data_IF_151819074286
#
_entry.id   IF_151819074286
#
_cell.length_a   1.000
_cell.length_b   1.000
_cell.length_c   1.000
_cell.angle_alpha   90.00
_cell.angle_beta   90.00
_cell.angle_gamma   90.00
#
_symmetry.space_group_name_H-M   'P 1'
#
loop_
_entity.id
_entity.type
_entity.pdbx_description
1 polymer ?
#
# COMPACT_ATOMS: atom_id res chain seq x y z
N UNK A 1 4.49 14.11 -19.55
CA UNK A 1 5.10 13.54 -18.30
C UNK A 1 5.29 14.41 -16.98
N UNK A 2 4.22 15.19 -17.36
CA UNK A 2 4.83 16.17 -15.83
C UNK A 2 2.76 16.14 -15.06
N UNK A 3 1.88 15.32 -14.92
CA UNK A 3 0.78 15.14 -14.51
C UNK A 3 1.24 14.80 -12.93
N UNK A 4 1.61 13.72 -12.65
CA UNK A 4 2.21 13.44 -11.35
C UNK A 4 2.38 14.37 -10.31
N UNK A 5 3.49 15.30 -10.83
CA UNK A 5 4.65 16.77 -9.73
C UNK A 5 3.35 17.47 -9.90
N UNK A 6 2.11 17.66 -9.95
CA UNK A 6 1.07 18.15 -9.81
C UNK A 6 0.50 17.95 -8.74
N UNK A 7 0.09 16.32 -8.33
CA UNK A 7 -0.78 15.69 -7.27
C UNK A 7 0.24 16.28 -5.88
N UNK A 8 -0.89 16.35 -4.52
CA UNK A 8 0.05 16.06 -3.55
C UNK A 8 0.36 15.27 -3.18
N UNK A 9 1.45 14.83 -2.57
CA UNK A 9 2.18 13.64 -2.12
C UNK A 9 1.32 12.66 -1.49
N UNK A 10 0.42 13.66 -0.13
CA UNK A 10 -0.36 12.68 0.34
C UNK A 10 -1.98 12.05 -0.82
N UNK A 11 -2.31 12.97 -1.93
CA UNK A 11 -3.29 12.29 -2.85
C UNK A 11 -2.35 10.78 -3.28
N UNK A 12 -0.56 10.69 -3.71
CA UNK A 12 0.15 9.52 -4.55
C UNK A 12 -0.12 8.73 -3.50
N UNK A 13 0.06 8.87 -1.92
CA UNK A 13 0.55 7.50 -1.27
C UNK A 13 -1.37 7.13 -0.85
N UNK A 14 -2.15 8.26 -0.80
CA UNK A 14 -3.23 7.56 -0.15
C UNK A 14 -3.87 6.92 -1.55
N UNK A 15 -3.63 6.58 -2.95
CA UNK A 15 -4.02 5.79 -3.98
C UNK A 15 -3.08 5.00 -4.03
N UNK A 16 -2.17 4.84 -3.41
CA UNK A 16 -1.22 3.75 -3.64
C UNK A 16 -2.00 2.49 -2.82
N UNK A 17 -1.82 3.04 -1.33
CA UNK A 17 -2.53 2.21 -0.52
C UNK A 17 -4.33 1.71 -0.56
N UNK A 18 -4.95 2.93 -0.61
CA UNK A 18 -6.44 2.40 -1.45
C UNK A 18 -6.56 1.49 -2.37
N UNK A 19 -5.57 1.45 -3.60
CA UNK A 19 -5.56 0.77 -4.77
C UNK A 19 -4.87 -0.84 -4.68
N UNK A 20 -4.07 -0.67 -3.48
CA UNK A 20 -3.66 -2.15 -3.27
C UNK A 20 -4.45 -2.48 -2.08
N UNK A 21 -5.19 -2.40 -0.53
CA UNK A 21 -5.79 -2.41 -0.34
C UNK A 21 -7.53 -3.35 -0.99
N UNK A 22 -8.07 -2.08 -1.96
CA UNK A 22 -8.82 -2.64 -2.86
C UNK A 22 -8.90 -3.68 -3.63
N UNK A 23 -7.61 -4.18 -4.50
CA UNK A 23 -6.95 -5.31 -5.00
C UNK A 23 -6.76 -6.55 -4.34
N UNK A 24 -6.50 -6.43 -2.71
CA UNK A 24 -6.35 -7.52 -1.89
C UNK A 24 -7.66 -8.09 -1.56
N UNK A 25 -8.97 -7.61 -1.25
CA UNK A 25 -9.93 -7.79 -0.97
C UNK A 25 -10.62 -8.53 -2.70
N UNK A 26 -10.40 -7.46 -3.60
CA UNK A 26 -10.80 -8.38 -5.51
C UNK A 26 -10.33 -9.87 -5.02
N UNK A 27 -8.88 -9.67 -5.15
CA UNK A 27 -7.99 -10.88 -4.77
C UNK A 27 -8.85 -12.10 -4.10
N UNK A 28 -8.73 -11.95 -2.44
CA UNK A 28 -8.95 -12.67 -1.66
C UNK A 28 -10.68 -13.06 -2.06
N UNK A 29 -11.37 -12.21 -2.38
CA UNK A 29 -13.25 -12.72 -2.75
C UNK A 29 -13.06 -13.50 -3.99
N UNK A 30 -12.04 -13.04 -5.28
CA UNK A 30 -12.19 -13.86 -6.09
C UNK A 30 -11.59 -15.74 -5.96
N UNK A 31 -10.30 -15.63 -5.25
CA UNK A 31 -10.21 -16.73 -4.39
C UNK A 31 -10.48 -17.58 -3.34
N UNK A 32 -11.63 -16.76 -2.65
CA UNK A 32 -12.71 -17.41 -1.88
C UNK A 32 -13.95 -18.18 -2.74
N UNK A 33 -14.43 -17.44 -3.73
CA UNK A 33 -15.32 -17.62 -4.54
C UNK A 33 -15.17 -19.10 -5.48
N UNK A 34 -13.53 -18.80 -5.76
CA UNK A 34 -13.11 -20.33 -6.85
C UNK A 34 -13.07 -21.26 -5.66
N UNK A 35 -12.77 -21.35 -4.84
CA UNK A 35 -12.69 -22.55 -3.79
C UNK A 35 -13.76 -23.04 -2.95
N UNK A 36 -15.04 -22.14 -3.25
CA UNK A 36 -16.40 -22.37 -2.36
C UNK A 36 -16.77 -23.12 -3.47
N UNK A 37 -17.16 -22.62 -5.16
CA UNK A 37 -17.33 -23.40 -6.32
C UNK A 37 -16.80 -24.48 -6.29
N UNK A 38 -15.45 -24.64 -6.08
CA UNK A 38 -14.39 -26.00 -6.26
C UNK A 38 -15.19 -27.11 -5.09
N UNK A 39 -15.60 -26.56 -4.25
CA UNK A 39 -15.66 -27.25 -2.79
C UNK A 39 -17.39 -27.86 -3.19
N UNK A 40 -18.25 -27.53 -3.38
CA UNK A 40 -20.09 -27.69 -3.80
C UNK A 40 -19.42 -28.55 -4.75
N UNK A 41 -18.73 -28.49 -6.30
CA UNK A 41 -18.81 -28.98 -7.11
C UNK A 41 -18.12 -30.64 -6.82
N UNK A 42 -17.17 -30.81 -6.16
CA UNK A 42 -16.33 -31.66 -5.41
C UNK A 42 -17.38 -32.66 -4.92
N UNK A 43 -18.18 -32.04 -3.61
CA UNK A 43 -18.85 -32.57 -2.59
C UNK A 43 -20.16 -33.52 -3.80
N UNK A 44 -20.50 -32.91 -4.72
CA UNK A 44 -22.00 -32.99 -5.82
C UNK A 44 -21.45 -34.04 -6.21
N UNK A 45 -19.89 -34.06 -6.74
CA UNK A 45 -19.40 -35.44 -7.59
C UNK A 45 -18.85 -36.37 -6.63
N UNK A 46 -18.45 -36.73 -5.31
CA UNK A 46 -18.02 -37.73 -4.83
C UNK A 46 -19.43 -38.20 -3.91
N UNK A 47 -20.12 -37.46 -3.72
CA UNK A 47 -21.21 -37.88 -2.50
C UNK A 47 -22.50 -38.33 -3.61
N UNK A 48 -22.75 -37.67 -4.57
CA UNK A 48 -23.88 -38.29 -5.49
C UNK A 48 -23.29 -38.82 -7.06
N UNK A 49 -22.54 -39.07 -7.72
CA UNK A 49 -22.02 -39.29 -8.90
C UNK A 49 -20.61 -40.64 -8.69
N UNK A 50 -19.93 -40.63 -7.80
CA UNK A 50 -19.12 -41.45 -7.73
C UNK A 50 -19.66 -42.28 -7.08
N UNK A 51 -21.07 -42.29 -6.04
CA UNK A 51 -21.63 -43.14 -5.13
C UNK A 51 -22.64 -43.81 -6.30
N UNK A 52 -23.41 -43.28 -7.28
CA UNK A 52 -24.04 -44.01 -7.83
C UNK A 52 -22.91 -45.17 -9.17
N UNK A 53 -22.08 -44.64 -9.40
CA UNK A 53 -21.14 -45.34 -10.17
C UNK A 53 -20.96 -46.89 -9.33
N UNK A 54 -20.37 -46.86 -8.24
CA UNK A 54 -19.89 -48.06 -7.24
C UNK A 54 -21.17 -48.30 -7.10
N UNK A 55 -22.50 -47.90 -6.68
CA UNK A 55 -23.75 -48.55 -6.84
C UNK A 55 -24.05 -49.23 -7.93
N UNK A 56 -24.15 -48.42 -8.74
CA UNK A 56 -24.67 -49.58 -9.90
C UNK A 56 -23.48 -51.18 -10.77
N UNK A 57 -22.27 -50.54 -9.73
CA UNK A 57 -21.11 -51.76 -10.32
C UNK A 57 -21.42 -52.89 -9.22
N UNK A 58 -21.59 -53.00 -8.39
CA UNK A 58 -22.57 -53.74 -6.92
C UNK A 58 -23.71 -54.68 -7.20
N UNK A 59 -24.80 -53.67 -8.43
CA UNK A 59 -26.21 -54.15 -8.57
C UNK A 59 -25.66 -54.73 -9.32
N UNK A 60 -24.92 -54.47 -10.58
CA UNK A 60 -24.98 -55.68 -11.54
C UNK A 60 -24.02 -56.66 -11.68
N UNK A 61 -22.60 -56.83 -10.60
CA UNK A 61 -22.45 -57.79 -10.55
C UNK A 61 -22.69 -58.87 -9.37
N UNK A 62 -23.81 -58.27 -8.32
CA UNK A 62 -24.65 -58.97 -7.96
C UNK A 62 -26.20 -59.90 -8.88
N UNK A 63 -26.42 -58.86 -10.18
CA UNK A 63 -27.32 -59.43 -11.19
C UNK A 63 -26.45 -60.52 -12.12
N UNK A 64 -24.93 -60.66 -12.32
CA UNK A 64 -24.14 -61.09 -12.64
C UNK A 64 -23.99 -62.41 -11.72
N UNK A 65 -23.76 -62.92 -10.54
CA UNK A 65 -24.11 -63.72 -9.95
C UNK A 65 -24.96 -64.87 -9.15
N UNK A 66 -26.30 -63.74 -9.54
CA UNK A 66 -27.80 -64.41 -9.69
C UNK A 66 -27.79 -64.96 -11.35
N UNK A 67 -27.42 -64.81 -12.03
CA UNK A 67 -27.32 -65.37 -13.65
C UNK A 67 -26.34 -66.52 -13.58
N UNK A 68 -25.29 -66.53 -12.61
CA UNK A 68 -24.52 -67.73 -12.47
C UNK A 68 -25.05 -68.65 -11.78
N UNK A 69 -25.78 -68.48 -10.76
CA UNK A 69 -26.60 -69.19 -9.78
C UNK A 69 -27.59 -70.06 -10.80
N UNK A 70 -28.64 -69.04 -11.79
CA UNK A 70 -29.15 -69.80 -12.12
C UNK A 70 -28.65 -70.68 -13.06
N UNK A 71 -27.83 -70.31 -13.92
CA UNK A 71 -26.88 -71.42 -14.91
C UNK A 71 -26.50 -72.98 -13.59
N UNK A 72 -25.99 -72.70 -12.67
CA UNK A 72 -25.53 -73.49 -11.96
C UNK A 72 -26.42 -74.69 -11.67
N UNK A 73 -28.05 -74.42 -11.39
CA UNK A 73 -29.00 -74.68 -10.79
C UNK A 73 -29.57 -75.58 -12.25
N UNK A 74 -29.64 -75.05 -13.57
CA UNK A 74 -30.10 -75.85 -14.61
C UNK A 74 -28.84 -77.19 -15.00
N UNK A 75 -27.36 -76.69 -15.11
CA UNK A 75 -26.62 -77.92 -15.07
C UNK A 75 -26.07 -78.75 -14.22
N UNK A 76 -26.49 -78.60 -13.04
CA UNK A 76 -26.65 -79.92 -11.78
C UNK A 76 -27.35 -80.15 -11.86
N UNK A 77 -28.81 -80.48 -12.47
CA UNK A 77 -30.03 -80.78 -12.83
C UNK A 77 -30.25 -82.07 -11.80
N UNK A 78 -28.79 -82.91 -12.31
CA UNK A 78 -29.03 -84.49 -11.57
C UNK A 78 -28.38 -84.60 -10.18
N UNK A 79 -28.22 -83.36 -9.60
CA UNK A 79 -27.60 -83.50 -7.98
C UNK A 79 -28.62 -82.34 -7.40
N UNK A 80 -29.73 -82.91 -6.94
CA UNK A 80 -30.79 -82.51 -5.75
C UNK A 80 -30.31 -81.81 -4.90
N UNK A 81 -29.26 -82.23 -4.28
CA UNK A 81 -28.61 -81.67 -2.91
C UNK A 81 -27.70 -80.54 -3.59
N UNK A 82 -27.29 -79.96 -4.53
CA UNK A 82 -26.34 -78.81 -5.66
C UNK A 82 -27.82 -78.14 -5.55
N UNK A 83 -28.21 -78.73 -6.24
CA UNK A 83 -29.49 -77.46 -6.77
C UNK A 83 -30.41 -77.04 -5.36
N UNK A 84 -30.37 -77.57 -4.87
CA UNK A 84 -30.93 -76.95 -3.74
C UNK A 84 -30.20 -76.05 -2.92
N UNK A 85 -29.12 -76.27 -2.49
CA UNK A 85 -27.74 -75.16 -2.20
C UNK A 85 -27.82 -73.69 -3.35
N UNK A 86 -27.84 -74.34 -4.67
CA UNK A 86 -27.71 -73.35 -5.52
C UNK A 86 -29.17 -72.84 -5.46
N UNK A 87 -30.38 -73.00 -5.69
CA UNK A 87 -31.32 -71.90 -5.19
C UNK A 87 -31.66 -71.69 -3.84
N UNK A 88 -30.85 -71.60 -2.49
CA UNK A 88 -30.93 -71.16 -1.78
C UNK A 88 -29.85 -69.53 -2.14
N UNK A 89 -28.51 -70.13 -2.37
CA UNK A 89 -27.74 -68.86 -2.80
C UNK A 89 -28.46 -67.91 -3.61
N UNK A 90 -29.34 -68.06 -5.00
CA UNK A 90 -29.55 -67.65 -5.90
C UNK A 90 -30.91 -66.46 -4.69
N UNK A 91 -31.52 -66.87 -4.07
CA UNK A 91 -32.67 -66.47 -3.26
C UNK A 91 -31.94 -65.22 -2.45
N UNK A 92 -30.57 -65.74 -1.63
CA UNK A 92 -29.94 -64.43 -1.15
C UNK A 92 -29.57 -63.62 -2.00
N UNK A 93 -29.06 -63.98 -3.12
CA UNK A 93 -28.33 -62.86 -4.30
C UNK A 93 -29.92 -61.94 -4.56
N UNK A 94 -30.94 -62.47 -5.04
CA UNK A 94 -32.20 -62.08 -5.56
C UNK A 94 -32.62 -60.95 -4.46
N UNK A 95 -32.61 -61.63 -2.92
CA UNK A 95 -32.89 -60.40 -1.88
C UNK A 95 -31.76 -59.48 -1.89
N UNK A 96 -30.46 -59.76 -1.79
CA UNK A 96 -29.70 -58.47 -1.91
C UNK A 96 -29.85 -57.69 -3.50
N UNK A 97 -29.88 -58.08 -4.65
CA UNK A 97 -30.51 -57.43 -5.40
C UNK A 97 -31.64 -56.40 -5.26
N UNK A 98 -32.46 -56.88 -5.22
CA UNK A 98 -33.81 -56.21 -4.18
C UNK A 98 -33.84 -54.99 -3.33
N UNK A 99 -33.30 -55.05 -2.30
CA UNK A 99 -32.67 -54.87 -1.61
C UNK A 99 -31.64 -53.45 -1.94
N UNK A 100 -31.00 -53.69 -2.69
CA UNK A 100 -29.73 -52.19 -3.15
C UNK A 100 -30.39 -51.90 -4.12
N UNK A 101 -31.29 -52.70 -4.89
CA UNK A 101 -32.23 -51.26 -5.98
C UNK A 101 -32.87 -50.84 -5.10
N UNK A 102 -33.60 -51.26 -4.27
CA UNK A 102 -34.91 -50.28 -3.64
C UNK A 102 -34.01 -48.98 -2.27
N UNK A 103 -33.08 -49.59 -2.19
CA UNK A 103 -31.96 -48.01 -1.47
C UNK A 103 -31.05 -47.34 -2.05
N UNK A 104 -31.00 -47.62 -3.00
CA UNK A 104 -30.30 -46.60 -4.36
C UNK A 104 -31.30 -45.81 -4.56
N UNK A 105 -32.21 -46.19 -4.85
CA UNK A 105 -33.74 -45.70 -4.74
C UNK A 105 -34.20 -44.70 -4.48
N UNK A 106 -33.53 -44.53 -3.13
CA UNK A 106 -33.76 -43.35 -1.83
C UNK A 106 -32.61 -42.26 -1.82
N UNK A 107 -31.39 -42.71 -2.58
CA UNK A 107 -30.31 -41.96 -2.49
C UNK A 107 -30.39 -40.84 -3.63
N UNK A 108 -30.99 -41.04 -4.74
CA UNK A 108 -31.58 -39.87 -5.17
C UNK A 108 -32.68 -39.56 -5.95
N UNK A 109 -33.74 -39.05 -4.73
CA UNK A 109 -35.16 -39.10 -4.49
C UNK A 109 -35.50 -38.11 -5.32
N UNK A 110 -34.87 -36.69 -6.12
CA UNK A 110 -34.74 -35.65 -6.98
C UNK A 110 -35.04 -35.78 -8.19
N UNK A 111 -34.19 -37.11 -8.41
CA UNK A 111 -34.21 -37.34 -10.16
C UNK A 111 -35.21 -38.50 -10.59
N UNK A 112 -36.25 -37.81 -11.38
CA UNK A 112 -37.30 -38.53 -11.53
C UNK A 112 -37.06 -39.69 -13.02
N UNK A 113 -36.16 -39.78 -13.43
CA UNK A 113 -35.20 -40.24 -15.16
C UNK A 113 -34.80 -41.53 -14.03
N UNK A 114 -33.51 -41.28 -13.00
CA UNK A 114 -33.01 -42.59 -11.72
C UNK A 114 -33.79 -42.92 -11.59
N UNK A 115 -34.96 -42.36 -11.02
CA UNK A 115 -35.94 -42.72 -9.86
C UNK A 115 -36.88 -44.03 -11.09
N UNK A 116 -37.60 -43.55 -12.12
CA UNK A 116 -37.57 -43.90 -13.11
C UNK A 116 -37.28 -45.63 -13.73
N UNK A 117 -35.81 -45.26 -14.04
CA UNK A 117 -35.09 -46.45 -14.24
C UNK A 117 -35.14 -47.46 -13.38
N UNK A 118 -34.76 -47.12 -11.91
CA UNK A 118 -34.51 -48.19 -11.12
C UNK A 118 -35.69 -48.76 -11.04
N UNK A 119 -36.94 -47.76 -10.71
CA UNK A 119 -38.34 -48.54 -10.53
C UNK A 119 -38.20 -49.48 -11.92
N UNK A 120 -38.51 -49.41 -12.94
CA UNK A 120 -38.39 -50.72 -13.87
C UNK A 120 -37.02 -51.28 -13.81
N UNK A 121 -36.31 -51.08 -13.39
CA UNK A 121 -35.23 -52.07 -13.29
C UNK A 121 -35.62 -53.45 -12.30
N UNK A 122 -36.39 -53.11 -11.13
CA UNK A 122 -37.33 -53.76 -9.63
C UNK A 122 -38.33 -54.34 -10.56
N UNK A 123 -39.18 -53.90 -11.54
CA UNK A 123 -39.88 -54.19 -12.37
C UNK A 123 -39.61 -56.15 -13.30
N UNK A 124 -38.86 -55.44 -13.95
CA UNK A 124 -37.89 -56.44 -14.60
C UNK A 124 -37.23 -57.92 -13.96
N UNK A 125 -36.53 -57.19 -12.46
CA UNK A 125 -36.10 -57.81 -11.86
C UNK A 125 -37.14 -59.33 -10.95
N UNK A 126 -38.36 -58.16 -10.81
CA UNK A 126 -39.88 -59.24 -10.57
C UNK A 126 -40.26 -60.05 -11.66
N UNK A 127 -40.07 -59.83 -12.45
CA UNK A 127 -41.06 -60.94 -13.38
C UNK A 127 -40.46 -61.78 -13.96
N UNK A 128 -38.66 -61.79 -13.82
CA UNK A 128 -37.51 -62.73 -13.91
C UNK A 128 -37.65 -63.57 -12.66
N UNK A 129 -37.88 -63.22 -11.59
CA UNK A 129 -38.39 -63.93 -10.29
C UNK A 129 -39.38 -64.72 -10.34
N UNK A 130 -40.01 -64.50 -10.75
CA UNK A 130 -42.09 -64.89 -10.99
C UNK A 130 -41.87 -65.94 -11.75
N UNK A 131 -41.41 -65.68 -12.83
CA UNK A 131 -41.01 -66.46 -14.07
C UNK A 131 -40.22 -67.39 -13.90
N UNK A 132 -38.90 -67.42 -12.90
CA UNK A 132 -37.54 -68.21 -12.66
C UNK A 132 -38.07 -69.49 -11.59
N UNK A 133 -38.73 -69.15 -10.73
CA UNK A 133 -38.93 -69.91 -9.51
C UNK A 133 -39.39 -70.63 -9.52
N UNK A 134 -40.55 -71.15 -10.51
CA UNK A 134 -41.21 -72.17 -10.33
C UNK A 134 -40.29 -73.46 -11.50
N UNK A 135 -39.79 -72.85 -12.02
CA UNK A 135 -38.58 -73.89 -13.06
C UNK A 135 -37.58 -74.36 -12.51
N UNK A 136 -37.17 -73.72 -11.18
CA UNK A 136 -35.84 -74.42 -10.63
C UNK A 136 -36.25 -75.23 -9.34
N UNK A 137 -37.95 -74.89 -8.90
CA UNK A 137 -38.79 -76.09 -8.33
C UNK A 137 -38.90 -77.52 -8.82
N UNK A 138 -39.11 -77.20 -10.36
CA UNK A 138 -39.77 -78.30 -10.96
C UNK A 138 -37.87 -79.35 -11.60
N UNK A 139 -36.70 -78.47 -11.86
CA UNK A 139 -35.92 -79.21 -11.67
C UNK A 139 -35.15 -79.86 -10.06
N UNK A 140 -35.20 -79.34 -8.69
CA UNK A 140 -35.24 -79.61 -7.54
C UNK A 140 -36.07 -81.06 -7.27
N UNK A 141 -37.22 -81.01 -7.95
CA UNK A 141 -38.39 -82.27 -7.62
C UNK A 141 -38.21 -83.04 -9.40
N UNK A 142 -36.98 -82.89 -9.33
CA UNK A 142 -36.53 -84.06 -11.30
C UNK A 142 -37.13 -84.17 -12.26
N UNK A 143 -38.57 -83.40 -12.18
CA UNK A 143 -39.66 -83.32 -13.15
C UNK A 143 -39.26 -82.86 -14.70
N UNK A 144 -38.54 -81.86 -14.10
CA UNK A 144 -37.87 -81.89 -16.00
C UNK A 144 -35.97 -81.68 -16.04
N UNK A 145 -35.69 -81.71 -16.86
CA UNK A 145 -34.24 -81.92 -17.57
C UNK A 145 -33.48 -80.45 -17.32
N UNK A 146 -32.38 -80.37 -17.60
CA UNK A 146 -31.27 -79.25 -17.84
C UNK A 146 -31.79 -78.60 -19.03
N UNK A 147 -32.04 -79.12 -20.41
CA UNK A 147 -32.20 -78.72 -21.50
C UNK A 147 -33.91 -78.09 -21.44
N UNK A 148 -34.71 -78.82 -20.79
CA UNK A 148 -36.29 -78.06 -20.72
C UNK A 148 -35.80 -76.96 -19.28
N UNK A 149 -35.57 -76.94 -18.62
CA UNK A 149 -34.90 -75.81 -17.98
C UNK A 149 -33.95 -74.57 -18.32
N UNK A 150 -33.23 -75.38 -19.33
CA UNK A 150 -32.71 -73.99 -20.57
C UNK A 150 -33.59 -73.11 -21.24
N UNK A 151 -34.19 -74.35 -21.91
CA UNK A 151 -35.40 -73.37 -22.69
C UNK A 151 -36.74 -72.52 -21.97
N UNK A 152 -36.88 -72.78 -20.66
CA UNK A 152 -38.09 -71.92 -20.21
C UNK A 152 -37.40 -70.91 -19.46
N UNK A 153 -35.69 -71.01 -18.79
CA UNK A 153 -35.01 -69.80 -18.59
C UNK A 153 -34.97 -68.76 -19.54
N UNK A 154 -34.02 -69.29 -21.28
CA UNK A 154 -34.08 -68.24 -22.02
C UNK A 154 -35.77 -67.27 -21.84
N UNK A 155 -36.54 -67.73 -21.80
CA UNK A 155 -37.77 -66.65 -21.65
C UNK A 155 -37.90 -65.62 -20.96
N UNK A 156 -37.00 -65.91 -20.18
CA UNK A 156 -37.00 -64.89 -18.80
C UNK A 156 -35.73 -63.93 -19.23
N UNK A 157 -34.74 -64.57 -19.58
CA UNK A 157 -33.43 -63.69 -20.04
C UNK A 157 -33.40 -62.36 -20.58
N UNK A 158 -34.36 -61.82 -21.55
CA UNK A 158 -34.56 -60.45 -21.59
C UNK A 158 -34.82 -59.78 -20.44
N UNK A 159 -35.46 -60.01 -19.73
CA UNK A 159 -35.75 -58.99 -18.27
C UNK A 159 -34.54 -58.71 -17.47
N UNK A 160 -33.57 -60.00 -17.54
CA UNK A 160 -32.04 -59.44 -16.76
C UNK A 160 -31.42 -58.98 -17.75
N UNK A 161 -31.64 -58.74 -19.25
CA UNK A 161 -31.28 -58.08 -19.99
C UNK A 161 -31.12 -56.49 -19.99
N UNK A 162 -32.42 -56.53 -20.03
CA UNK A 162 -33.40 -55.00 -19.21
C UNK A 162 -32.26 -54.42 -18.23
N UNK A 163 -32.55 -55.16 -17.44
CA UNK A 163 -31.64 -54.54 -15.65
C UNK A 163 -30.92 -54.63 -15.70
N UNK A 164 -30.35 -55.34 -16.38
CA UNK A 164 -28.69 -54.76 -16.74
C UNK A 164 -28.27 -53.47 -18.04
N UNK A 165 -28.90 -53.77 -18.56
CA UNK A 165 -28.92 -52.64 -19.44
C UNK A 165 -29.42 -50.72 -18.82
N UNK A 166 -30.74 -51.13 -18.16
CA UNK A 166 -30.71 -49.73 -17.18
C UNK A 166 -29.66 -49.57 -16.62
N UNK A 167 -29.31 -50.68 -15.51
CA UNK A 167 -28.00 -50.27 -14.88
C UNK A 167 -26.69 -49.56 -15.34
N UNK A 168 -26.59 -50.18 -16.16
CA UNK A 168 -25.35 -49.58 -17.58
C UNK A 168 -25.70 -48.65 -17.65
N UNK A 169 -26.51 -48.14 -18.32
CA UNK A 169 -26.86 -46.62 -19.00
C UNK A 169 -26.85 -45.61 -17.87
N UNK A 170 -27.35 -46.10 -16.63
CA UNK A 170 -27.42 -45.48 -15.81
C UNK A 170 -26.06 -44.82 -14.97
N UNK A 171 -25.00 -45.48 -15.12
CA UNK A 171 -23.58 -45.80 -14.28
C UNK A 171 -22.76 -45.34 -16.32
N UNK A 172 -23.61 -45.33 -17.13
CA UNK A 172 -22.52 -44.45 -18.40
C UNK A 172 -23.11 -43.12 -18.17
N UNK A 173 -24.32 -42.52 -17.90
CA UNK A 173 -24.28 -41.41 -17.51
C UNK A 173 -23.87 -40.42 -15.93
N UNK A 174 -24.02 -41.38 -15.63
CA UNK A 174 -22.99 -41.24 -14.20
C UNK A 174 -21.57 -41.01 -14.21
N UNK A 175 -20.89 -41.66 -15.28
CA UNK A 175 -19.11 -41.17 -15.36
C UNK A 175 -19.16 -40.17 -16.32
N UNK A 176 -20.61 -39.95 -17.61
CA UNK A 176 -20.35 -38.65 -18.32
C UNK A 176 -20.59 -37.43 -17.40
N UNK A 177 -21.36 -37.48 -16.75
CA UNK A 177 -21.41 -36.46 -16.06
C UNK A 177 -20.24 -36.72 -14.72
N UNK A 178 -19.63 -37.16 -14.58
CA UNK A 178 -18.25 -37.12 -13.92
C UNK A 178 -17.44 -36.33 -14.68
N UNK A 179 -17.43 -37.12 -15.49
CA UNK A 179 -16.58 -36.60 -17.17
C UNK A 179 -16.40 -35.28 -17.00
N UNK A 180 -17.60 -34.53 -17.37
CA UNK A 180 -18.40 -33.33 -17.83
C UNK A 180 -17.77 -32.29 -16.16
N UNK A 181 -18.39 -32.58 -14.91
CA UNK A 181 -17.79 -31.94 -14.12
C UNK A 181 -16.79 -31.63 -13.93
N UNK A 182 -15.39 -32.82 -14.05
CA UNK A 182 -14.23 -32.38 -13.62
C UNK A 182 -14.00 -31.56 -15.05
N UNK A 183 -13.89 -31.90 -16.30
CA UNK A 183 -13.75 -30.38 -16.56
C UNK A 183 -14.47 -29.08 -16.54
N UNK A 184 -15.22 -29.17 -16.01
CA UNK A 184 -15.70 -28.11 -15.41
C UNK A 184 -15.04 -26.97 -14.18
N UNK A 185 -14.65 -28.59 -13.73
CA UNK A 185 -13.50 -27.73 -12.87
C UNK A 185 -12.32 -27.38 -12.93
N UNK A 186 -11.65 -28.29 -13.87
CA UNK A 186 -10.33 -27.77 -14.52
C UNK A 186 -10.46 -26.22 -15.18
N UNK A 187 -11.49 -26.20 -16.18
CA UNK A 187 -11.81 -24.68 -16.67
C UNK A 187 -11.86 -24.00 -15.52
N UNK A 188 -12.57 -23.97 -14.28
CA UNK A 188 -12.89 -22.96 -13.90
C UNK A 188 -11.76 -22.63 -12.55
N UNK A 189 -11.03 -23.62 -12.80
CA UNK A 189 -9.60 -23.21 -12.16
C UNK A 189 -8.59 -22.49 -12.94
N UNK A 190 -8.35 -22.79 -14.05
CA UNK A 190 -7.54 -22.13 -15.05
C UNK A 190 -7.88 -20.77 -15.66
N UNK A 191 -8.93 -20.30 -15.32
CA UNK A 191 -9.89 -19.15 -15.94
C UNK A 191 -9.52 -18.39 -14.50
N UNK A 192 -9.78 -18.53 -13.37
CA UNK A 192 -9.46 -18.29 -11.91
C UNK A 192 -8.32 -17.82 -11.54
N UNK A 193 -7.36 -18.54 -12.10
CA UNK A 193 -6.27 -18.81 -12.21
C UNK A 193 -5.03 -17.86 -12.89
N UNK A 194 -5.84 -17.63 -13.99
CA UNK A 194 -5.78 -16.67 -15.18
C UNK A 194 -6.18 -15.09 -14.93
N UNK A 195 -7.69 -14.83 -14.22
CA UNK A 195 -7.63 -13.68 -13.23
C UNK A 195 -7.12 -13.31 -12.45
N UNK A 196 -6.69 -14.16 -11.75
CA UNK A 196 -6.10 -13.78 -10.16
C UNK A 196 -4.85 -13.38 -11.15
N UNK A 197 -3.60 -14.04 -11.84
CA UNK A 197 -2.66 -13.93 -12.19
C UNK A 197 -2.60 -12.38 -13.54
N UNK A 198 -3.49 -12.48 -13.90
CA UNK A 198 -3.45 -10.91 -14.33
C UNK A 198 -4.29 -9.99 -13.57
N UNK A 199 -4.84 -9.92 -12.81
CA UNK A 199 -4.76 -9.00 -11.34
C UNK A 199 -3.74 -8.53 -10.71
N UNK A 200 -2.63 -9.42 -10.33
CA UNK A 200 -1.51 -9.55 -9.96
C UNK A 200 -0.31 -8.73 -10.64
N UNK A 201 -0.63 -9.25 -12.32
CA UNK A 201 0.36 -8.04 -12.88
C UNK A 201 -0.15 -6.45 -13.39
N UNK A 202 -0.93 -6.62 -13.44
CA UNK A 202 -1.86 -5.37 -13.71
C UNK A 202 -1.80 -4.58 -12.09
N UNK A 203 -1.53 -5.18 -10.92
CA UNK A 203 -1.82 -4.43 -9.60
C UNK A 203 0.34 -4.17 -9.39
N UNK A 204 1.07 -5.23 -10.20
CA UNK A 204 2.51 -4.85 -10.57
C UNK A 204 2.57 -3.76 -11.43
N UNK A 205 2.61 -3.39 -12.28
CA UNK A 205 2.12 -2.91 -13.19
C UNK A 205 1.32 -1.50 -13.18
N UNK A 206 0.89 -1.27 -12.09
CA UNK A 206 0.52 0.54 -11.56
C UNK A 206 1.23 0.29 -10.12
N UNK A 207 1.38 -0.20 -9.54
CA UNK A 207 2.27 0.15 -7.89
C UNK A 207 3.75 0.09 -8.47
N UNK A 208 4.62 -0.97 -9.12
CA UNK A 208 5.96 -0.56 -9.17
C UNK A 208 6.41 0.85 -10.23
N UNK A 209 5.47 1.36 -10.91
CA UNK A 209 5.98 2.50 -11.40
C UNK A 209 5.34 3.92 -10.62
N UNK A 210 4.35 3.38 -9.76
CA UNK A 210 3.66 4.85 -8.75
C UNK A 210 4.46 4.92 -8.20
N UNK A 211 4.99 3.66 -7.29
CA UNK A 211 6.23 4.04 -6.38
C UNK A 211 7.28 4.50 -6.80
N UNK A 212 7.72 3.81 -7.62
CA UNK A 212 9.21 4.44 -7.92
C UNK A 212 8.84 6.12 -8.28
N UNK A 213 8.19 6.54 -9.32
CA UNK A 213 8.08 7.57 -10.04
C UNK A 213 7.50 8.60 -8.20
N UNK A 214 6.87 8.67 -7.25
CA UNK A 214 6.95 8.96 -6.40
C UNK A 214 7.78 9.48 -5.30
N UNK A 215 8.75 7.99 -5.00
CA UNK A 215 10.12 7.97 -4.51
C UNK A 215 10.97 9.05 -4.95
N UNK A 216 11.16 8.46 -6.29
CA UNK A 216 12.21 9.52 -6.85
C UNK A 216 11.85 11.12 -7.19
N UNK A 217 10.53 11.24 -6.57
CA UNK A 217 9.86 12.93 -6.85
C UNK A 217 10.32 13.44 -5.50
N UNK A 218 10.03 12.31 -4.56
CA UNK A 218 9.71 13.33 -3.36
C UNK A 218 11.68 13.06 -2.57
N UNK A 219 12.46 12.49 -3.04
CA UNK A 219 13.49 12.24 -2.44
C UNK A 219 14.77 13.26 -3.32
N UNK A 220 14.31 13.53 -4.44
CA UNK A 220 14.63 14.69 -5.35
C UNK A 220 14.30 16.32 -4.65
N UNK A 221 13.17 16.12 -3.99
CA UNK A 221 12.48 17.56 -4.10
C UNK A 221 12.91 17.95 -2.50
N UNK A 222 13.15 16.85 -1.40
CA UNK A 222 13.83 16.98 -0.13
C UNK A 222 15.23 17.16 -0.23
N UNK A 223 15.94 16.44 -0.97
CA UNK A 223 17.38 17.26 -1.33
C UNK A 223 17.60 18.32 -1.46
N UNK A 224 16.68 19.52 -2.45
CA UNK A 224 17.05 20.27 -2.78
C UNK A 224 16.48 21.65 -1.57
N UNK A 225 15.56 21.23 -1.36
CA UNK A 225 14.99 21.60 0.46
C UNK A 225 16.18 21.51 1.11
N UNK A 226 16.90 20.45 1.53
CA UNK A 226 17.95 20.62 2.64
C UNK A 226 19.17 21.18 1.96
N UNK A 227 19.84 21.88 0.39
CA UNK A 227 20.66 21.92 0.07
C UNK A 227 20.17 23.24 0.15
N UNK A 228 18.97 24.01 -0.41
CA UNK A 228 18.78 25.63 0.18
C UNK A 228 18.93 25.60 1.85
N UNK A 229 18.56 25.21 2.36
CA UNK A 229 18.36 24.92 3.92
C UNK A 229 19.82 25.54 4.55
N UNK A 230 20.87 24.43 3.97
CA UNK A 230 22.21 24.52 3.99
C UNK A 230 22.65 25.89 4.03
N UNK A 231 22.54 26.30 2.67
CA UNK A 231 22.92 27.85 2.22
C UNK A 231 23.17 28.88 3.22
N UNK A 232 21.39 28.63 3.42
CA UNK A 232 21.14 30.05 4.04
C UNK A 232 21.53 29.56 5.66
N UNK A 233 21.85 28.71 6.05
CA UNK A 233 22.55 28.52 7.32
C UNK A 233 23.98 28.98 6.96
N UNK A 234 24.58 29.02 6.05
CA UNK A 234 26.21 28.96 5.84
C UNK A 234 26.22 30.98 5.33
N UNK A 235 25.00 31.67 5.18
CA UNK A 235 24.86 32.80 5.21
C UNK A 235 24.75 33.19 3.48
N UNK A 236 24.42 32.00 2.55
CA UNK A 236 24.67 32.18 1.60
C UNK A 236 23.43 32.48 0.92
N UNK A 237 22.99 33.66 0.64
CA UNK A 237 21.53 33.98 0.50
C UNK A 237 21.64 34.72 -0.99
N UNK A 238 22.44 34.61 -2.03
CA UNK A 238 22.60 35.17 -3.13
C UNK A 238 21.38 34.84 -4.10
N UNK A 239 21.34 33.42 -4.44
CA UNK A 239 20.77 32.73 -5.40
C UNK A 239 19.58 33.07 -5.63
N UNK A 240 18.53 32.91 -6.13
CA UNK A 240 16.86 32.92 -6.17
C UNK A 240 16.24 31.47 -5.74
N UNK A 241 15.16 31.53 -5.61
CA UNK A 241 14.73 30.44 -5.13
C UNK A 241 13.42 30.11 -5.54
N UNK A 242 13.70 28.92 -6.59
CA UNK A 242 12.68 28.60 -7.83
C UNK A 242 11.33 27.31 -7.19
N UNK A 243 10.18 28.11 -6.97
CA UNK A 243 9.19 26.87 -6.14
C UNK A 243 8.44 25.75 -7.68
N UNK A 244 9.06 25.12 -7.91
CA UNK A 244 8.90 23.75 -9.16
C UNK A 244 7.86 23.42 -8.89
N UNK A 245 7.05 22.75 -7.73
CA UNK A 245 6.30 21.88 -7.13
C UNK A 245 5.16 22.96 -6.69
N UNK A 246 3.88 21.92 -6.37
CA UNK A 246 2.91 22.68 -6.00
C UNK A 246 2.73 22.27 -4.77
N UNK A 247 3.33 20.83 -4.32
CA UNK A 247 2.88 19.43 -3.35
C UNK A 247 3.40 20.54 -2.05
N UNK A 248 3.33 19.41 -0.96
CA UNK A 248 3.95 20.08 0.33
C UNK A 248 5.61 19.97 1.06
N UNK A 249 5.78 19.87 -0.32
CA UNK A 249 7.41 20.26 -0.05
C UNK A 249 7.74 21.24 -1.09
N UNK A 250 7.14 21.80 -2.10
CA UNK A 250 6.90 23.10 -2.76
C UNK A 250 6.70 24.07 -2.01
N UNK A 251 5.60 24.29 -1.01
CA UNK A 251 4.93 24.72 -0.30
C UNK A 251 5.83 25.02 0.86
N UNK A 252 6.85 24.26 1.39
CA UNK A 252 8.21 24.46 2.30
C UNK A 252 8.97 24.86 1.78
N UNK A 253 9.25 24.72 0.83
CA UNK A 253 10.91 25.66 -0.47
C UNK A 253 9.99 26.96 -0.72
N UNK A 254 8.45 26.98 -0.90
CA UNK A 254 8.35 28.37 -0.74
C UNK A 254 8.44 29.24 0.52
N UNK A 255 8.06 28.54 1.66
CA UNK A 255 8.15 29.21 3.14
C UNK A 255 9.57 29.49 3.13
N UNK A 256 10.86 28.54 2.85
CA UNK A 256 11.82 29.11 3.10
C UNK A 256 12.81 30.37 2.23
N UNK A 257 11.69 30.39 1.16
CA UNK A 257 12.36 31.34 0.02
C UNK A 257 12.10 33.11 0.57
N UNK A 258 10.62 32.87 1.59
CA UNK A 258 10.07 34.00 2.15
C UNK A 258 11.17 34.39 3.34
N UNK A 259 11.68 33.56 4.22
CA UNK A 259 12.70 33.24 4.65
C UNK A 259 14.00 33.95 4.49
N UNK A 260 14.50 33.50 3.40
CA UNK A 260 15.47 34.18 3.04
C UNK A 260 15.43 35.37 2.47
N UNK A 261 14.23 36.12 2.01
CA UNK A 261 14.25 37.57 1.13
C UNK A 261 13.95 38.62 2.62
N UNK A 262 13.21 37.58 3.79
CA UNK A 262 13.50 38.59 5.20
C UNK A 262 14.52 38.23 5.92
N UNK A 263 15.82 37.76 5.24
CA UNK A 263 16.92 37.54 6.12
C UNK A 263 17.75 38.70 5.26
N UNK A 264 17.72 38.55 3.86
CA UNK A 264 18.42 39.50 2.78
C UNK A 264 18.18 41.20 3.13
N UNK A 265 16.80 40.94 3.68
CA UNK A 265 15.40 42.48 4.27
C UNK A 265 17.41 43.23 5.42
N UNK A 266 17.20 42.08 6.46
CA UNK A 266 17.95 42.69 7.64
C UNK A 266 19.25 42.49 7.35
N UNK A 267 19.82 41.83 6.42
CA UNK A 267 21.03 42.36 6.03
C UNK A 267 21.92 43.51 5.67
N UNK A 268 20.83 43.60 4.56
CA UNK A 268 20.70 45.02 3.82
C UNK A 268 20.47 46.48 5.12
N UNK A 269 19.82 46.28 5.68
CA UNK A 269 19.36 47.15 6.79
C UNK A 269 20.26 47.55 7.85
N UNK A 270 21.45 46.30 8.14
CA UNK A 270 22.52 46.50 8.90
C UNK A 270 23.61 47.28 8.31
N UNK A 271 23.99 46.79 6.83
CA UNK A 271 24.78 47.25 6.27
C UNK A 271 24.82 48.88 5.73
N UNK A 272 23.45 48.92 5.69
CA UNK A 272 22.69 50.65 5.76
C UNK A 272 23.39 51.33 7.02
N UNK A 273 23.06 50.57 7.94
CA UNK A 273 23.07 51.42 9.27
C UNK A 273 24.59 51.45 9.88
N UNK A 274 25.31 50.37 8.85
CA UNK A 274 26.10 50.46 9.28
C UNK A 274 27.57 51.57 8.35
N UNK A 275 27.05 51.56 7.10
CA UNK A 275 27.51 52.96 6.24
C UNK A 275 27.54 54.10 6.77
N UNK A 276 26.03 54.66 7.30
CA UNK A 276 25.44 55.92 7.83
C UNK A 276 26.57 55.95 9.75
N UNK A 277 27.19 54.59 9.90
CA UNK A 277 27.63 55.05 11.42
C UNK A 277 29.44 55.32 10.90
N UNK A 278 29.27 54.73 9.64
CA UNK A 278 31.14 54.78 8.96
C UNK A 278 31.26 56.65 8.28
N UNK A 279 29.72 56.91 7.88
CA UNK A 279 29.89 58.76 7.21
C UNK A 279 30.01 59.43 8.42
N UNK A 280 28.96 58.72 9.20
CA UNK A 280 28.61 59.87 10.94
C UNK A 280 30.44 59.86 11.67
N UNK A 281 31.17 58.77 11.98
CA UNK A 281 32.47 58.87 12.20
C UNK A 281 33.43 59.38 11.24
N UNK A 282 33.18 59.85 10.45
CA UNK A 282 34.30 59.89 9.00
C UNK A 282 34.03 61.86 9.58
N UNK A 283 32.63 62.25 9.94
CA UNK A 283 31.96 63.19 9.91
C UNK A 283 33.03 64.27 11.55
N UNK A 284 32.20 63.23 12.18
CA UNK A 284 33.00 63.16 13.71
C UNK A 284 34.68 63.72 13.62
N UNK A 285 35.07 62.68 13.19
CA UNK A 285 36.80 62.49 12.62
C UNK A 285 37.34 63.96 12.07
N UNK A 286 36.57 64.68 11.14
CA UNK A 286 36.47 65.58 10.37
C UNK A 286 36.57 67.34 11.38
N UNK A 287 35.37 67.23 12.11
CA UNK A 287 34.91 67.98 12.97
C UNK A 287 36.16 68.13 14.45
N UNK A 288 36.32 66.96 14.47
CA UNK A 288 37.53 67.18 15.54
C UNK A 288 38.52 67.34 15.21
N UNK A 289 39.37 67.63 13.88
CA UNK A 289 40.56 68.66 12.98
C UNK A 289 40.41 69.82 13.19
N UNK A 290 39.33 70.14 12.74
CA UNK A 290 38.70 71.50 12.72
C UNK A 290 38.95 72.42 14.48
N UNK A 291 38.33 71.49 15.17
CA UNK A 291 38.08 71.57 16.72
C UNK A 291 39.53 71.99 16.91
N UNK A 292 40.92 70.81 16.66
CA UNK A 292 42.03 71.14 17.06
C UNK A 292 42.31 72.13 16.78
N UNK A 293 42.40 72.39 15.42
CA UNK A 293 43.21 73.46 14.92
C UNK A 293 42.68 74.81 15.35
N UNK A 294 41.57 74.94 15.59
CA UNK A 294 40.54 76.24 16.22
C UNK A 294 41.38 76.45 17.43
N UNK A 295 41.44 75.42 18.00
CA UNK A 295 41.88 75.07 19.81
C UNK A 295 43.48 75.88 19.48
N UNK A 296 44.54 75.23 18.67
CA UNK A 296 45.35 75.52 18.52
C UNK A 296 45.69 77.28 18.21
N UNK A 297 44.70 78.01 17.32
CA UNK A 297 44.83 78.89 17.21
C UNK A 297 44.46 80.05 18.32
N UNK A 298 43.30 79.34 18.75
CA UNK A 298 43.09 80.21 19.96
C UNK A 298 44.04 80.40 21.11
N UNK A 299 44.71 79.28 21.40
CA UNK A 299 46.26 79.03 22.44
C UNK A 299 46.78 80.04 21.46
N UNK A 300 47.54 80.06 20.49
CA UNK A 300 48.27 81.44 19.65
C UNK A 300 47.93 82.55 20.14
N UNK A 301 46.36 82.73 19.95
CA UNK A 301 46.16 84.32 20.21
C UNK A 301 46.38 84.85 20.97
N UNK A 302 45.80 83.56 22.21
CA UNK A 302 45.88 83.85 23.88
C UNK A 302 47.45 84.09 24.06
N UNK A 303 48.21 83.55 24.18
CA UNK A 303 50.10 84.11 23.79
C UNK A 303 50.26 85.03 23.08
N UNK A 304 49.92 85.41 22.29
CA UNK A 304 50.22 86.97 21.62
C UNK A 304 49.55 88.23 22.47
N UNK A 305 47.97 87.58 23.06
CA UNK A 305 47.88 88.59 23.95
C UNK A 305 47.99 88.65 25.06
N UNK A 306 48.85 87.94 26.14
CA UNK A 306 49.42 87.63 27.17
C UNK A 306 50.76 88.69 26.66
N UNK A 307 51.49 88.37 25.49
CA UNK A 307 52.77 88.92 24.96
C UNK A 307 52.18 90.14 25.06
N UNK A 308 51.38 90.83 24.93
CA UNK A 308 50.97 92.60 24.25
C UNK A 308 50.30 93.11 26.55
N UNK A 309 50.06 91.85 26.90
CA UNK A 309 49.91 92.36 28.33
C UNK A 309 51.12 92.75 28.97
N UNK A 310 51.64 91.56 28.71
CA UNK A 310 53.30 91.63 29.77
C UNK A 310 54.22 93.16 28.84
N UNK A 311 54.31 93.46 27.40
CA UNK A 311 54.56 94.91 27.07
C UNK A 311 53.58 95.83 27.58
N UNK A 312 52.27 95.88 27.53
CA UNK A 312 51.74 97.09 27.95
C UNK A 312 52.61 97.24 29.84
N UNK A 313 52.04 96.16 30.35
CA UNK A 313 52.66 96.51 31.97
C UNK A 313 53.69 96.78 32.19
N UNK A 314 54.80 96.69 31.52
CA UNK A 314 56.05 97.21 30.83
C UNK A 314 55.86 98.72 30.89
N UNK A 315 54.80 99.09 29.65
CA UNK A 315 55.18 100.42 29.51
C UNK A 315 54.09 100.99 30.86
N UNK A 316 53.22 100.48 31.46
CA UNK A 316 52.52 101.28 32.68
C UNK A 316 53.98 101.25 33.67
N UNK A 317 54.68 100.30 34.07
CA UNK A 317 55.85 100.52 35.31
C UNK A 317 56.16 101.44 34.42
N UNK A 318 57.39 101.49 33.59
CA UNK A 318 57.81 102.60 32.48
C UNK A 318 57.25 103.93 32.70
N UNK A 319 55.80 104.39 32.63
CA UNK A 319 55.31 105.26 32.93
C UNK A 319 55.06 105.93 33.86
N UNK A 320 54.88 104.94 35.13
CA UNK A 320 55.07 105.38 36.50
C UNK A 320 56.03 105.46 37.40
N UNK A 321 57.10 104.87 36.34
CA UNK A 321 58.22 105.84 36.96
C UNK A 321 58.82 106.81 36.06
N UNK A 322 58.97 107.01 35.15
CA UNK A 322 58.64 108.05 34.91
C UNK A 322 58.14 109.23 35.69
N UNK A 323 56.61 109.24 35.65
CA UNK A 323 56.03 109.93 36.68
C UNK A 323 56.16 110.04 37.86
N UNK A 324 57.49 108.94 38.18
CA UNK A 324 57.84 109.27 39.60
C UNK A 324 58.94 110.18 39.55
N UNK A 325 59.87 110.06 38.64
CA UNK A 325 60.68 110.86 38.41
C UNK A 325 60.28 112.16 37.92
N UNK A 326 59.71 112.37 37.27
CA UNK A 326 59.20 113.67 37.48
C UNK A 326 58.16 114.39 38.45
N UNK A 327 57.76 113.71 39.37
CA UNK A 327 57.66 114.12 40.89
C UNK A 327 58.89 114.40 41.43
N UNK A 328 59.79 113.58 41.25
CA UNK A 328 60.97 114.01 42.15
C UNK A 328 62.05 115.43 41.39
N UNK A 329 61.78 115.01 40.24
CA UNK A 329 62.36 116.84 39.66
C UNK A 329 61.77 117.75 39.62
N UNK A 330 60.11 117.91 40.03
CA UNK A 330 59.10 119.19 40.09
C UNK A 330 59.76 119.48 42.32
N UNK A 331 60.12 118.28 42.73
CA UNK A 331 59.86 118.41 44.32
C UNK A 331 61.55 119.26 44.17
N UNK A 332 62.46 118.74 43.59
CA UNK A 332 63.85 119.09 43.58
C UNK A 332 63.75 120.99 42.75
N UNK A 333 63.14 121.12 42.31
CA UNK A 333 62.85 122.63 41.37
C UNK A 333 62.36 123.17 42.54
N UNK A 334 60.99 122.80 42.98
CA UNK A 334 60.45 123.76 44.12
C UNK A 334 61.42 123.85 45.52
N UNK A 335 62.26 123.05 45.26
CA UNK A 335 63.17 123.07 46.96
C UNK A 335 64.42 124.36 46.49
N UNK A 336 64.89 124.32 45.29
CA UNK A 336 65.30 125.17 44.61
C UNK A 336 64.88 126.35 44.40
N UNK A 337 63.93 126.56 44.19
CA UNK A 337 62.96 127.89 44.03
C UNK A 337 62.61 128.57 45.78
N UNK A 338 62.56 127.31 46.30
CA UNK A 338 62.55 128.00 48.09
C UNK A 338 63.89 128.63 48.19
N UNK A 339 65.00 127.75 48.44
CA UNK A 339 66.33 128.31 48.63
C UNK A 339 66.71 129.66 47.73
N UNK A 340 65.91 129.56 46.23
CA UNK A 340 66.03 130.92 45.45
C UNK A 340 65.60 131.86 46.47
N UNK A 341 64.63 131.92 46.99
CA UNK A 341 63.44 132.73 47.98
C UNK A 341 63.76 132.93 49.23
N UNK A 342 64.86 132.48 49.57
CA UNK A 342 65.98 132.44 50.93
C UNK A 342 66.74 133.64 50.23
N UNK A 343 67.64 133.20 49.10
CA UNK A 343 68.07 134.40 48.94
C UNK A 343 67.95 135.73 48.17
N UNK A 344 66.42 135.98 48.18
CA UNK A 344 65.59 137.39 47.55
C UNK A 344 65.38 137.82 48.81
N UNK A 345 65.70 137.62 49.91
CA UNK A 345 65.33 138.14 50.92
C UNK A 345 66.70 138.88 52.16
N UNK A 346 67.20 138.42 51.67
CA UNK A 346 68.42 139.45 51.96
C UNK A 346 69.25 140.64 50.95
N UNK A 347 68.80 140.94 50.22
CA UNK A 347 68.74 142.40 49.36
C UNK A 347 67.45 143.87 49.86
#
# INVERSE_FOLDING_TARGET
>A
MNALNRLSIRTRLYFGTVFSLVLLVVIGAMGYMALERTRTTLEVLFTQRVQTLTDMSELRTTLGDLRRAEKDIIINFNNTIEVSTQRDLWKKSLQSLNKGLSDVRKVQTSDANFAASIDKALTEVKEYETGISPVFEQIERAQIDGAVGGAYADKYKKHMEASDKLLLDLAMDARKQMDEARQGVDSLTSTMSGLIGGALLLALAVLIPLTFFSVRSITQSISQASELAERIAGGDLSRDVQVTSTDEVGQLVGAMARMQDALRGLVHQVQEAAGNISTASSEIATGNHDLSHRTEQTAANLEEAASSMELLTGTIQQSAQSSRQASDFAASAAEVAARGALWCRKW
#
